data_IF_585762749059
#
_entry.id   IF_585762749059
#
_cell.length_a   1.000
_cell.length_b   1.000
_cell.length_c   1.000
_cell.angle_alpha   90.00
_cell.angle_beta   90.00
_cell.angle_gamma   90.00
#
_symmetry.space_group_name_H-M   'P 1'
#
loop_
_entity.id
_entity.type
_entity.pdbx_description
1 polymer ?
#
# COMPACT_ATOMS: atom_id res chain seq x y z
N UNK A 1 0.90 -52.51 13.26
CA UNK A 1 0.46 -52.83 11.80
C UNK A 1 -1.21 -52.82 11.98
N UNK A 2 -1.48 -51.90 11.62
CA UNK A 2 -2.65 -51.27 11.80
C UNK A 2 -3.26 -52.16 10.23
N UNK A 3 -4.70 -51.87 10.45
CA UNK A 3 -5.58 -52.97 9.40
C UNK A 3 -5.37 -52.54 7.70
N UNK A 4 -5.67 -53.53 7.32
CA UNK A 4 -6.00 -53.54 5.82
C UNK A 4 -6.81 -52.49 5.62
N UNK A 5 -6.45 -51.58 4.59
CA UNK A 5 -7.65 -50.67 4.54
C UNK A 5 -8.30 -51.37 3.12
N UNK A 6 -9.45 -51.56 2.93
CA UNK A 6 -9.90 -51.88 1.81
C UNK A 6 -9.84 -50.79 0.56
N UNK A 7 -9.64 -51.52 -0.20
CA UNK A 7 -9.78 -50.13 -1.76
C UNK A 7 -11.16 -49.65 -1.73
N UNK A 8 -10.31 -48.00 -2.16
CA UNK A 8 -11.45 -46.93 -1.70
C UNK A 8 -11.22 -45.53 -2.17
N UNK A 9 -11.52 -44.21 -1.66
CA UNK A 9 -11.50 -42.80 -2.32
C UNK A 9 -10.51 -42.87 -1.18
N UNK A 10 -9.94 -41.65 -1.68
CA UNK A 10 -9.62 -40.23 -0.78
C UNK A 10 -10.61 -39.02 -1.31
N UNK A 11 -10.72 -38.57 0.11
CA UNK A 11 -11.37 -37.15 -0.01
C UNK A 11 -10.51 -35.90 1.38
N UNK A 12 -10.79 -35.20 1.14
CA UNK A 12 -10.23 -33.92 1.83
C UNK A 12 -11.70 -32.92 1.85
N UNK A 13 -11.66 -32.24 2.93
CA UNK A 13 -13.19 -31.30 2.96
C UNK A 13 -11.92 -30.04 4.26
N UNK A 14 -11.75 -29.25 3.57
CA UNK A 14 -11.46 -27.75 4.30
C UNK A 14 -12.10 -26.89 5.19
N UNK A 15 -11.71 -26.41 6.39
CA UNK A 15 -12.42 -25.44 7.39
C UNK A 15 -13.76 -25.08 7.03
N UNK A 16 -14.95 -25.05 7.41
CA UNK A 16 -16.04 -23.93 7.12
C UNK A 16 -15.35 -22.23 7.25
N UNK A 17 -14.25 -22.03 7.64
CA UNK A 17 -13.72 -20.29 7.53
C UNK A 17 -13.30 -19.82 6.35
N UNK A 18 -12.84 -21.70 5.58
CA UNK A 18 -11.96 -21.24 4.14
C UNK A 18 -13.27 -21.05 3.19
N UNK A 19 -13.46 -19.69 2.55
CA UNK A 19 -13.95 -19.42 1.61
C UNK A 19 -14.43 -20.72 0.07
N UNK A 20 -14.34 -20.21 -0.99
CA UNK A 20 -15.14 -20.30 -2.08
C UNK A 20 -13.58 -20.54 -2.70
N UNK A 21 -13.32 -21.45 -3.73
CA UNK A 21 -12.60 -21.15 -4.96
C UNK A 21 -12.11 -19.54 -5.28
N UNK A 22 -10.97 -18.94 -5.37
CA UNK A 22 -10.68 -18.29 -6.39
C UNK A 22 -10.50 -18.59 -8.09
N UNK A 23 -10.04 -17.32 -8.47
CA UNK A 23 -9.44 -17.73 -10.30
C UNK A 23 -8.30 -18.69 -10.03
N UNK A 24 -7.78 -19.32 -9.29
CA UNK A 24 -6.68 -20.44 -8.64
C UNK A 24 -7.94 -21.70 -8.09
N UNK A 25 -7.95 -22.89 -8.84
CA UNK A 25 -8.69 -23.56 -7.96
C UNK A 25 -8.28 -24.16 -6.26
N UNK A 26 -6.78 -24.10 -6.46
CA UNK A 26 -6.12 -24.55 -5.21
C UNK A 26 -6.16 -23.76 -4.30
N UNK A 27 -6.63 -21.82 -4.58
CA UNK A 27 -6.58 -20.97 -3.57
C UNK A 27 -8.31 -20.30 -3.66
N UNK A 28 -8.43 -20.95 -2.29
CA UNK A 28 -9.55 -20.33 -1.77
C UNK A 28 -9.69 -19.12 -1.01
N UNK A 29 -10.71 -18.13 -1.16
CA UNK A 29 -10.65 -16.45 -0.49
C UNK A 29 -10.86 -16.67 1.15
N UNK A 30 -9.93 -15.86 1.74
CA UNK A 30 -10.18 -15.28 3.22
C UNK A 30 -11.28 -14.62 3.16
N UNK A 31 -11.79 -14.45 4.61
CA UNK A 31 -12.90 -13.31 4.53
C UNK A 31 -11.69 -11.71 4.76
N UNK A 32 -10.63 -11.44 3.77
CA UNK A 32 -10.02 -10.52 3.42
C UNK A 32 -9.73 -10.26 2.28
N UNK A 33 -10.38 -9.47 1.25
CA UNK A 33 -10.34 -8.76 0.27
C UNK A 33 -9.31 -9.16 -0.19
N UNK A 34 -8.35 -9.79 -1.68
CA UNK A 34 -7.08 -9.77 -2.07
C UNK A 34 -6.31 -10.51 -1.29
N UNK A 35 -7.14 -11.82 -0.44
CA UNK A 35 -5.86 -12.75 -0.09
C UNK A 35 -7.16 -13.81 0.19
N UNK A 36 -6.36 -15.01 -0.82
CA UNK A 36 -6.36 -16.37 -0.52
C UNK A 36 -5.44 -17.17 0.51
N UNK A 37 -6.13 -18.38 0.54
CA UNK A 37 -5.93 -19.54 1.50
C UNK A 37 -5.74 -20.97 0.35
N UNK A 38 -4.37 -21.71 0.46
CA UNK A 38 -4.16 -22.65 0.20
C UNK A 38 -3.99 -23.95 1.17
N UNK A 39 -3.96 -25.13 1.50
CA UNK A 39 -3.82 -25.92 2.69
C UNK A 39 -3.60 -27.14 1.29
N UNK A 40 -2.09 -27.60 1.37
CA UNK A 40 -1.78 -28.66 0.90
C UNK A 40 -1.50 -30.28 2.10
N UNK A 41 -1.83 -31.13 1.35
CA UNK A 41 -1.49 -32.21 2.37
C UNK A 41 -0.70 -33.22 1.66
N UNK A 42 0.34 -33.82 2.41
CA UNK A 42 1.10 -34.97 1.75
C UNK A 42 1.43 -36.72 2.45
N UNK A 43 0.72 -37.49 2.07
CA UNK A 43 0.43 -38.47 2.68
C UNK A 43 1.88 -39.85 2.36
N UNK A 44 2.92 -38.92 2.25
CA UNK A 44 3.92 -39.81 2.22
C UNK A 44 5.18 -39.38 3.16
N UNK A 45 6.57 -40.18 2.68
CA UNK A 45 7.63 -39.76 3.94
C UNK A 45 7.83 -38.20 4.00
N UNK A 46 8.38 -37.75 4.77
CA UNK A 46 8.69 -36.13 4.61
C UNK A 46 9.30 -36.02 3.21
N UNK A 47 10.73 -36.61 3.08
CA UNK A 47 11.82 -37.22 1.68
C UNK A 47 11.23 -36.62 0.24
N UNK A 48 9.92 -37.41 0.53
CA UNK A 48 9.22 -37.38 -0.80
C UNK A 48 8.24 -36.44 -0.88
N UNK A 49 8.31 -35.67 -0.11
CA UNK A 49 7.57 -34.63 -0.20
C UNK A 49 8.26 -33.66 -1.22
N UNK A 50 7.72 -33.00 -2.47
CA UNK A 50 8.45 -32.19 -2.42
C UNK A 50 8.63 -30.70 -1.81
N UNK A 51 9.88 -29.40 -2.27
CA UNK A 51 10.04 -28.64 -1.17
C UNK A 51 8.50 -27.66 -1.10
N UNK A 52 8.47 -27.51 -2.30
CA UNK A 52 7.38 -26.42 -2.20
C UNK A 52 6.24 -26.94 -3.42
N UNK A 53 4.54 -27.07 -2.96
CA UNK A 53 3.82 -27.41 -3.70
C UNK A 53 3.29 -26.21 -4.41
N UNK A 54 3.56 -25.00 -4.28
CA UNK A 54 2.88 -23.73 -4.77
C UNK A 54 3.28 -23.80 -6.29
N UNK A 55 3.39 -22.90 -7.56
CA UNK A 55 1.86 -22.85 -7.65
C UNK A 55 1.03 -24.07 -8.13
N UNK A 56 1.77 -25.34 -7.94
CA UNK A 56 1.24 -26.41 -8.42
C UNK A 56 -0.37 -27.08 -8.16
N UNK A 57 -1.46 -26.44 -8.74
CA UNK A 57 -2.49 -27.13 -8.83
C UNK A 57 -2.64 -28.74 -8.61
N UNK A 58 -2.28 -29.48 -7.85
CA UNK A 58 -1.59 -30.69 -8.24
C UNK A 58 -2.46 -31.87 -7.32
N UNK A 59 -3.46 -32.27 -8.04
CA UNK A 59 -3.66 -33.48 -6.60
C UNK A 59 -3.27 -34.94 -7.35
N UNK A 60 -2.04 -35.01 -6.75
CA UNK A 60 -0.83 -36.18 -7.11
C UNK A 60 -1.08 -36.90 -5.90
N UNK A 61 -0.88 -38.35 -6.06
CA UNK A 61 -0.86 -38.94 -4.47
C UNK A 61 0.30 -39.62 -4.19
N UNK A 62 1.49 -39.25 -4.85
CA UNK A 62 2.90 -38.89 -5.00
C UNK A 62 3.43 -37.87 -4.01
N UNK A 63 2.77 -36.72 -3.88
CA UNK A 63 3.10 -35.93 -3.44
C UNK A 63 2.06 -35.14 -2.33
N UNK A 64 1.99 -33.65 -2.22
CA UNK A 64 1.23 -32.30 -1.81
C UNK A 64 -0.07 -32.54 -3.28
N UNK A 65 -1.19 -32.90 -2.12
CA UNK A 65 -2.20 -32.26 -2.99
C UNK A 65 -3.29 -31.28 -1.99
N UNK A 66 -3.78 -30.47 -2.75
CA UNK A 66 -4.94 -29.54 -2.20
C UNK A 66 -5.72 -30.74 -1.36
N UNK A 67 -6.30 -30.22 -0.20
CA UNK A 67 -7.20 -31.09 0.92
C UNK A 67 -8.58 -30.78 -0.38
N UNK A 68 -9.02 -29.92 -0.73
CA UNK A 68 -10.76 -29.64 -1.22
C UNK A 68 -10.62 -30.68 -2.22
N UNK A 69 -9.33 -30.36 -3.27
CA UNK A 69 -9.29 -31.63 -4.64
C UNK A 69 -9.13 -32.94 -4.37
N UNK A 70 -8.74 -33.18 -3.08
CA UNK A 70 -8.13 -34.60 -3.08
C UNK A 70 -9.83 -35.62 -3.58
N UNK A 71 -9.57 -36.55 -4.61
CA UNK A 71 -10.20 -37.36 -4.86
C UNK A 71 -10.17 -37.97 -5.94
N UNK A 72 -9.36 -39.26 -5.61
CA UNK A 72 -8.14 -40.27 -5.84
C UNK A 72 -8.57 -41.47 -5.53
N UNK A 73 -8.32 -42.60 -5.96
CA UNK A 73 -8.26 -44.03 -5.68
C UNK A 73 -7.18 -44.66 -4.89
N UNK A 74 -7.29 -45.28 -3.54
CA UNK A 74 -6.28 -46.24 -3.22
C UNK A 74 -6.13 -47.41 -3.40
N UNK A 75 -5.59 -48.74 -3.30
CA UNK A 75 -5.67 -50.00 -3.00
C UNK A 75 -5.84 -50.53 -1.55
N UNK A 76 -6.27 -51.44 -1.56
CA UNK A 76 -5.95 -52.40 -0.02
C UNK A 76 -4.51 -52.77 -0.22
N UNK A 77 -4.34 -52.53 1.34
CA UNK A 77 -2.98 -52.36 1.85
C UNK A 77 -2.80 -51.87 3.55
N UNK A 78 -1.36 -51.37 3.47
CA UNK A 78 -1.21 -51.02 5.13
C UNK A 78 -1.50 -49.90 4.83
N UNK A 79 -1.69 -48.69 5.50
CA UNK A 79 -1.42 -47.11 5.75
C UNK A 79 -0.66 -47.01 6.34
N UNK A 80 0.70 -46.52 6.53
CA UNK A 80 1.20 -45.65 6.86
C UNK A 80 0.72 -44.36 7.27
N UNK A 81 0.89 -43.60 8.64
CA UNK A 81 -0.11 -42.24 8.75
C UNK A 81 1.01 -41.59 8.47
N UNK A 82 1.82 -40.87 7.33
CA UNK A 82 2.68 -39.76 7.46
C UNK A 82 1.20 -38.54 6.80
N UNK A 83 2.07 -37.37 7.65
CA UNK A 83 0.81 -36.36 7.06
C UNK A 83 1.80 -35.11 7.38
N UNK A 84 2.19 -34.22 6.64
CA UNK A 84 1.96 -33.10 6.39
C UNK A 84 1.11 -32.13 6.14
N UNK A 85 1.68 -31.09 6.56
CA UNK A 85 0.39 -30.00 5.91
C UNK A 85 1.44 -28.88 5.63
N UNK A 86 1.14 -28.19 4.21
CA UNK A 86 1.54 -27.11 4.13
C UNK A 86 0.56 -26.10 3.89
N UNK A 87 0.20 -24.56 4.70
CA UNK A 87 -0.22 -23.79 4.74
C UNK A 87 0.08 -22.10 3.55
N UNK A 88 -0.69 -22.14 2.81
CA UNK A 88 -0.18 -20.33 1.99
C UNK A 88 -1.12 -19.82 2.51
N UNK A 89 -0.48 -17.96 3.32
CA UNK A 89 -1.60 -17.09 2.38
C UNK A 89 -1.22 -16.56 0.97
N UNK A 90 -2.12 -16.47 -0.18
CA UNK A 90 -1.46 -16.14 -1.41
C UNK A 90 -2.83 -14.54 -2.08
N UNK A 91 -1.46 -13.85 -2.37
CA UNK A 91 -2.30 -12.67 -2.75
C UNK A 91 -3.05 -12.86 -4.63
N UNK A 92 -4.36 -12.66 -3.71
CA UNK A 92 -5.48 -12.69 -5.03
C UNK A 92 -5.93 -11.69 -6.02
N UNK A 93 -5.41 -10.41 -5.36
CA UNK A 93 -5.72 -9.53 -6.03
C UNK A 93 -5.44 -8.25 -5.32
N UNK A 94 -6.11 -6.90 -5.46
CA UNK A 94 -5.68 -5.83 -4.61
C UNK A 94 -5.99 -6.29 -3.14
N UNK A 95 -5.46 -5.84 -2.17
CA UNK A 95 -5.37 -6.26 -0.88
C UNK A 95 -6.03 -5.03 -0.16
N UNK A 96 -7.08 -5.35 0.81
CA UNK A 96 -7.66 -4.47 1.59
C UNK A 96 -7.45 -4.65 2.88
N UNK A 97 -7.12 -4.10 4.10
CA UNK A 97 -6.95 -4.01 5.01
C UNK A 97 -7.88 -4.59 5.83
N UNK A 98 -7.55 -5.82 6.66
CA UNK A 98 -8.14 -6.37 7.54
C UNK A 98 -8.02 -7.28 8.31
N UNK A 99 -8.56 -8.26 9.14
CA UNK A 99 -8.08 -9.00 9.92
C UNK A 99 -8.27 -10.61 9.17
N UNK A 100 -7.56 -11.19 8.87
CA UNK A 100 -7.58 -12.69 8.62
C UNK A 100 -7.88 -13.50 9.39
N UNK A 101 -9.25 -14.39 9.73
CA UNK A 101 -9.58 -15.02 10.86
C UNK A 101 -10.17 -16.33 9.90
N UNK A 102 -9.08 -17.52 10.20
CA UNK A 102 -8.96 -18.30 9.45
C UNK A 102 -9.36 -19.52 10.86
N UNK A 103 -10.08 -20.47 11.56
CA UNK A 103 -10.39 -21.11 12.54
C UNK A 103 -10.59 -22.37 11.82
N UNK A 104 -10.80 -23.56 12.54
CA UNK A 104 -11.88 -24.81 12.20
C UNK A 104 -10.85 -25.68 12.26
N UNK A 105 -11.43 -26.53 11.39
CA UNK A 105 -10.81 -28.03 11.24
C UNK A 105 -10.65 -28.64 9.35
N UNK A 106 -9.55 -28.47 9.16
CA UNK A 106 -9.60 -29.46 8.02
C UNK A 106 -8.94 -30.84 8.13
N UNK A 107 -9.94 -31.52 7.62
CA UNK A 107 -9.29 -33.09 7.54
C UNK A 107 -9.54 -33.92 6.30
N UNK A 108 -8.57 -35.13 6.44
CA UNK A 108 -8.17 -36.01 5.10
C UNK A 108 -9.06 -37.17 5.86
N UNK A 109 -9.96 -37.74 4.56
CA UNK A 109 -10.24 -39.11 4.90
C UNK A 109 -9.96 -40.21 3.62
N UNK A 110 -9.55 -41.35 4.39
CA UNK A 110 -9.83 -42.95 3.10
C UNK A 110 -11.26 -43.31 3.44
N UNK A 111 -12.06 -42.96 2.90
CA UNK A 111 -13.54 -42.90 2.76
C UNK A 111 -14.30 -42.67 4.08
N UNK A 112 -14.71 -43.55 4.81
CA UNK A 112 -15.37 -42.48 6.09
C UNK A 112 -14.34 -42.81 7.03
N UNK A 113 -12.98 -42.96 7.16
CA UNK A 113 -12.51 -42.66 8.40
C UNK A 113 -11.41 -41.64 7.95
N UNK A 114 -11.37 -40.72 8.96
CA UNK A 114 -10.12 -39.80 8.92
C UNK A 114 -9.01 -40.21 9.75
N UNK A 115 -8.16 -39.97 8.68
CA UNK A 115 -6.39 -40.64 9.05
C UNK A 115 -5.73 -39.11 9.03
N UNK A 116 -6.12 -37.54 9.11
CA UNK A 116 -5.46 -36.48 9.17
C UNK A 116 -6.65 -35.53 9.23
N UNK A 117 -5.79 -34.62 10.12
CA UNK A 117 -6.45 -32.90 10.74
C UNK A 117 -5.69 -32.33 10.58
N UNK A 118 -5.75 -30.33 10.05
CA UNK A 118 -5.42 -29.77 10.49
C UNK A 118 -6.18 -28.86 11.55
N UNK A 119 -5.74 -28.26 12.38
CA UNK A 119 -6.99 -26.98 13.05
C UNK A 119 -5.74 -25.58 13.04
N UNK A 120 -6.92 -24.81 12.00
CA UNK A 120 -6.24 -23.82 12.24
C UNK A 120 -6.61 -22.80 13.13
N UNK A 121 -5.92 -21.97 14.05
CA UNK A 121 -6.43 -20.94 15.06
C UNK A 121 -5.80 -19.88 14.87
N UNK A 122 -6.45 -18.68 15.47
CA UNK A 122 -5.67 -17.32 15.59
C UNK A 122 -6.05 -16.29 14.65
N UNK A 123 -5.51 -15.30 15.02
CA UNK A 123 -5.98 -14.41 13.37
C UNK A 123 -4.51 -13.36 12.83
N UNK A 124 -4.75 -13.15 12.00
CA UNK A 124 -3.45 -12.04 11.48
C UNK A 124 -3.92 -11.02 10.76
N UNK A 125 -2.77 -9.73 10.97
CA UNK A 125 -3.50 -8.54 10.64
C UNK A 125 -3.18 -7.99 9.02
N UNK A 126 -3.75 -7.81 8.12
CA UNK A 126 -3.20 -7.25 6.79
C UNK A 126 -3.37 -6.14 7.14
N UNK A 127 -2.16 -5.21 7.00
CA UNK A 127 -1.91 -3.75 6.68
C UNK A 127 -2.18 -3.50 5.02
N UNK A 128 -2.72 -2.46 4.45
CA UNK A 128 -2.54 -1.98 3.02
C UNK A 128 -1.38 -0.90 3.70
N UNK A 129 -0.30 -0.30 2.79
CA UNK A 129 0.06 0.78 2.60
C UNK A 129 -0.61 1.90 2.72
N UNK A 130 -0.44 2.66 3.52
CA UNK A 130 -1.35 4.19 3.90
C UNK A 130 -0.43 5.22 4.73
N UNK A 131 -0.48 6.43 4.00
CA UNK A 131 0.03 7.41 4.69
C UNK A 131 -1.28 8.51 5.07
N UNK A 132 -1.06 8.77 6.35
CA UNK A 132 -2.10 9.95 7.24
C UNK A 132 -1.56 11.05 6.63
N UNK A 133 -2.26 11.96 6.24
CA UNK A 133 -1.65 13.52 6.62
C UNK A 133 -1.69 14.04 8.07
N UNK A 134 -0.97 14.26 8.33
CA UNK A 134 -1.15 14.53 10.01
C UNK A 134 -1.08 15.76 10.45
N UNK A 135 -0.60 16.94 9.33
CA UNK A 135 -0.69 18.55 9.32
C UNK A 135 -1.78 19.34 9.34
N UNK A 136 -3.16 18.27 8.70
CA UNK A 136 -4.72 19.04 8.65
C UNK A 136 -5.10 18.63 7.16
N UNK A 137 -6.08 18.93 7.18
CA UNK A 137 -6.74 18.48 5.48
C UNK A 137 -6.33 20.11 5.03
N UNK A 138 -6.29 21.22 5.40
CA UNK A 138 -5.88 22.56 4.95
C UNK A 138 -4.84 23.14 5.38
N UNK A 139 -3.18 22.82 4.74
CA UNK A 139 -2.20 23.87 4.95
C UNK A 139 -2.08 24.76 4.91
N UNK A 140 -2.44 25.40 5.96
CA UNK A 140 -2.38 27.24 5.31
C UNK A 140 -1.15 27.67 6.10
N UNK A 141 -0.69 28.34 4.82
CA UNK A 141 0.87 29.18 4.63
C UNK A 141 0.29 30.63 4.92
N UNK A 142 0.75 31.08 6.27
CA UNK A 142 1.09 32.71 6.32
C UNK A 142 2.12 33.62 5.55
N UNK A 143 1.91 33.96 4.35
CA UNK A 143 2.90 34.52 4.31
C UNK A 143 3.13 36.37 4.76
N UNK A 144 4.48 36.35 4.65
CA UNK A 144 4.92 37.48 5.76
C UNK A 144 4.83 38.65 4.82
N UNK A 145 4.25 39.76 5.47
CA UNK A 145 4.06 41.49 4.84
C UNK A 145 5.28 41.52 4.54
N UNK A 146 5.30 42.46 3.43
CA UNK A 146 6.33 42.48 2.01
C UNK A 146 5.91 44.29 1.36
N UNK A 147 6.82 44.50 0.80
CA UNK A 147 7.28 46.13 0.51
C UNK A 147 7.66 45.80 -1.23
N UNK A 148 7.12 47.02 -1.95
CA UNK A 148 6.91 46.92 -3.65
C UNK A 148 8.97 46.84 -3.61
N UNK A 149 9.46 47.40 -2.66
CA UNK A 149 11.20 47.56 -2.52
C UNK A 149 11.80 46.19 -2.24
N UNK A 150 11.04 45.27 -1.26
CA UNK A 150 11.43 44.50 -1.18
C UNK A 150 11.73 43.28 -1.96
N UNK A 151 11.19 43.23 -3.26
CA UNK A 151 11.14 43.02 -4.26
C UNK A 151 12.40 42.99 -5.50
N UNK A 152 12.85 41.91 -6.21
CA UNK A 152 13.95 42.63 -7.17
C UNK A 152 13.55 43.57 -8.20
N UNK A 153 14.49 43.95 -9.27
CA UNK A 153 14.70 45.01 -9.99
C UNK A 153 13.91 44.14 -10.92
N UNK A 154 14.30 43.25 -11.25
CA UNK A 154 13.64 42.74 -12.26
C UNK A 154 12.50 41.59 -11.99
N UNK A 155 12.21 40.72 -12.64
CA UNK A 155 11.37 39.74 -12.72
C UNK A 155 11.95 38.80 -12.06
N UNK A 156 11.64 37.92 -10.71
CA UNK A 156 11.95 37.27 -10.21
C UNK A 156 11.73 36.93 -8.76
N UNK A 157 12.37 35.53 -8.06
CA UNK A 157 12.19 34.93 -6.57
C UNK A 157 12.72 36.44 -5.87
N UNK A 158 12.16 36.54 -5.00
CA UNK A 158 12.13 37.34 -3.78
C UNK A 158 13.33 36.57 -2.50
N UNK A 159 14.36 37.01 -2.37
CA UNK A 159 15.57 35.92 -2.00
C UNK A 159 16.01 36.06 -0.60
N UNK A 160 15.41 37.22 -0.22
CA UNK A 160 15.23 37.47 1.39
C UNK A 160 14.81 36.19 2.02
N UNK A 161 15.81 35.49 2.79
CA UNK A 161 15.29 34.05 3.80
C UNK A 161 14.13 35.04 4.89
N UNK A 162 14.38 35.97 5.19
CA UNK A 162 13.28 36.09 6.67
C UNK A 162 12.05 36.95 6.26
N UNK A 163 11.95 37.01 4.55
CA UNK A 163 10.63 37.19 3.87
C UNK A 163 9.96 35.72 3.66
N UNK A 164 10.46 34.79 3.64
CA UNK A 164 10.16 33.31 3.28
C UNK A 164 8.73 32.56 4.12
N UNK A 165 7.65 31.74 3.59
CA UNK A 165 7.67 31.48 4.81
C UNK A 165 7.41 29.75 4.65
N UNK A 166 8.90 29.09 5.66
CA UNK A 166 8.33 27.84 5.89
C UNK A 166 7.24 27.10 6.07
N UNK A 167 7.11 25.99 5.72
CA UNK A 167 6.31 24.86 6.41
C UNK A 167 5.90 23.66 6.09
N UNK A 168 5.16 22.58 6.48
CA UNK A 168 5.92 21.19 6.71
C UNK A 168 4.72 20.18 6.56
N UNK A 169 4.13 19.34 5.32
CA UNK A 169 3.19 18.70 5.12
C UNK A 169 3.22 17.13 5.99
N UNK A 170 3.17 17.45 7.54
CA UNK A 170 3.29 15.93 7.99
C UNK A 170 2.60 14.45 7.57
N UNK A 171 3.54 13.56 7.85
CA UNK A 171 2.75 12.50 7.42
C UNK A 171 2.76 11.26 8.58
N UNK A 172 1.71 10.35 8.68
CA UNK A 172 2.07 9.03 9.42
C UNK A 172 1.92 8.02 8.69
N UNK A 173 2.96 6.99 8.23
CA UNK A 173 2.98 5.98 7.24
C UNK A 173 3.01 4.56 8.07
N UNK A 174 2.21 3.69 7.20
CA UNK A 174 2.49 2.68 7.90
C UNK A 174 2.33 1.35 6.58
N UNK A 175 3.27 0.55 6.93
CA UNK A 175 3.57 -0.58 5.82
C UNK A 175 4.57 -0.44 5.04
N UNK A 176 5.07 -1.28 3.80
CA UNK A 176 6.52 -0.97 3.13
C UNK A 176 5.85 -0.46 1.54
N UNK A 177 5.55 0.50 1.23
CA UNK A 177 5.49 1.59 -0.29
C UNK A 177 6.73 2.82 -0.47
N UNK A 178 6.41 3.37 -1.70
CA UNK A 178 7.27 4.21 -2.43
C UNK A 178 6.05 5.23 -2.21
N UNK A 179 6.59 6.64 -1.33
CA UNK A 179 5.80 7.94 -1.86
C UNK A 179 6.09 8.40 -1.87
N UNK A 180 5.21 9.37 -3.13
CA UNK A 180 5.33 10.34 -3.75
C UNK A 180 4.29 11.54 -4.05
N UNK A 181 4.52 12.69 -4.42
CA UNK A 181 3.78 13.38 -4.29
C UNK A 181 3.96 14.59 -5.42
N UNK A 182 2.63 15.64 -6.04
CA UNK A 182 2.49 16.29 -6.91
C UNK A 182 1.69 17.44 -6.08
N UNK A 183 2.01 18.54 -6.47
CA UNK A 183 1.23 19.85 -6.02
C UNK A 183 0.81 20.38 -7.76
N UNK A 184 -0.43 20.56 -7.53
CA UNK A 184 -0.81 21.44 -8.63
C UNK A 184 -1.62 22.38 -8.45
N UNK A 185 -0.97 23.84 -9.21
CA UNK A 185 -2.10 25.05 -8.64
C UNK A 185 -3.28 24.97 -9.46
N UNK A 186 -4.12 25.11 -8.02
CA UNK A 186 -5.39 26.08 -8.73
C UNK A 186 -5.82 27.39 -8.94
N UNK A 187 -4.95 28.51 -9.00
CA UNK A 187 -4.74 29.40 -9.07
C UNK A 187 -4.24 28.68 -10.89
N UNK A 188 -4.28 30.11 -11.58
CA UNK A 188 -3.17 30.27 -13.31
C UNK A 188 -2.27 29.83 -12.41
N UNK A 189 -1.24 29.48 -13.40
CA UNK A 189 0.28 29.51 -13.07
C UNK A 189 0.82 29.74 -14.91
N UNK A 190 1.33 30.98 -14.65
CA UNK A 190 1.49 31.83 -16.27
C UNK A 190 2.95 31.96 -16.39
N UNK A 191 3.59 31.69 -15.15
CA UNK A 191 5.32 31.96 -15.15
C UNK A 191 5.23 30.22 -14.47
N UNK A 192 6.43 29.58 -15.43
CA UNK A 192 6.90 28.32 -14.66
C UNK A 192 7.04 28.00 -13.19
N UNK A 193 6.55 27.11 -12.75
CA UNK A 193 6.89 26.86 -11.47
C UNK A 193 6.07 28.02 -10.34
N UNK A 194 5.68 28.44 -10.68
CA UNK A 194 4.76 29.78 -10.25
C UNK A 194 3.41 29.80 -9.80
N UNK A 195 2.45 30.16 -8.78
CA UNK A 195 1.20 29.94 -8.62
C UNK A 195 0.85 31.85 -8.55
N UNK A 196 0.31 32.20 -9.31
CA UNK A 196 -0.46 33.09 -9.61
C UNK A 196 -1.12 33.74 -8.35
N UNK A 197 -1.07 34.96 -8.04
CA UNK A 197 -2.48 35.35 -7.50
C UNK A 197 -3.43 35.19 -7.55
N UNK A 198 -4.28 35.58 -7.10
CA UNK A 198 -6.06 35.75 -6.95
C UNK A 198 -6.03 37.14 -7.86
N UNK A 199 -6.88 37.64 -8.40
CA UNK A 199 -6.85 38.77 -9.09
C UNK A 199 -8.75 39.09 -8.40
N UNK A 200 -8.63 40.44 -8.64
CA UNK A 200 -9.57 41.70 -8.22
C UNK A 200 -9.01 42.46 -8.08
N UNK A 201 -9.91 43.91 -7.17
CA UNK A 201 -9.30 45.24 -6.87
C UNK A 201 -8.77 45.20 -5.47
N UNK A 202 -8.77 44.08 -4.57
CA UNK A 202 -8.52 44.19 -3.52
C UNK A 202 -6.49 43.40 -3.21
N UNK A 203 -6.59 42.94 -4.40
CA UNK A 203 -5.41 41.89 -4.74
C UNK A 203 -3.91 42.33 -5.63
N UNK A 204 -3.10 42.29 -5.12
CA UNK A 204 -1.90 42.34 -5.90
C UNK A 204 -1.52 42.14 -7.21
N UNK A 205 -1.28 42.86 -8.68
CA UNK A 205 -0.89 42.78 -9.45
C UNK A 205 0.78 42.43 -9.53
N UNK A 206 1.20 41.37 -10.58
CA UNK A 206 2.50 41.25 -10.87
C UNK A 206 3.17 40.47 -9.90
N UNK A 207 2.40 39.87 -8.82
CA UNK A 207 3.00 38.81 -8.11
C UNK A 207 2.38 37.66 -8.30
N UNK A 208 3.62 36.74 -7.54
CA UNK A 208 2.96 35.67 -7.33
C UNK A 208 3.79 34.82 -6.36
N UNK A 209 2.96 33.16 -6.00
CA UNK A 209 3.94 32.38 -5.00
C UNK A 209 4.80 31.45 -6.08
N UNK A 210 6.20 31.05 -5.44
CA UNK A 210 6.92 30.20 -6.24
C UNK A 210 7.19 29.08 -5.02
N UNK A 211 7.25 28.11 -5.03
CA UNK A 211 7.62 26.62 -3.87
C UNK A 211 8.65 26.41 -3.97
N UNK A 212 9.52 25.93 -2.84
CA UNK A 212 10.57 25.53 -2.79
C UNK A 212 10.68 24.32 -2.04
N UNK A 213 11.81 22.83 -2.29
CA UNK A 213 11.59 21.77 -1.39
C UNK A 213 13.36 21.94 -0.45
N UNK A 214 12.85 21.32 0.91
CA UNK A 214 13.62 21.57 1.86
C UNK A 214 13.06 22.81 2.57
N UNK A 215 14.32 23.45 3.49
CA UNK A 215 14.30 24.51 4.91
C UNK A 215 14.15 25.96 3.59
N UNK A 216 14.06 26.97 4.90
CA UNK A 216 14.09 28.48 4.86
C UNK A 216 15.18 28.41 3.60
N UNK A 217 15.93 28.11 4.17
CA UNK A 217 17.74 28.56 2.69
C UNK A 217 17.63 27.92 1.53
N UNK A 218 16.71 26.83 1.42
CA UNK A 218 16.74 26.17 -0.03
C UNK A 218 16.30 27.27 -1.19
N UNK A 219 17.34 26.86 -2.26
CA UNK A 219 17.02 27.52 -3.43
C UNK A 219 16.62 26.30 -4.50
N UNK A 220 16.43 25.24 -4.14
CA UNK A 220 15.56 23.96 -5.03
C UNK A 220 14.43 24.06 -5.29
N UNK A 221 13.80 24.93 -6.63
CA UNK A 221 12.33 25.61 -6.79
C UNK A 221 11.75 24.12 -6.84
N UNK A 222 10.58 23.25 -6.51
CA UNK A 222 9.74 22.55 -6.65
C UNK A 222 8.91 22.74 -7.64
N UNK A 223 9.28 21.65 -8.88
CA UNK A 223 8.73 21.79 -9.92
C UNK A 223 6.48 21.57 -9.70
N UNK A 224 6.21 22.08 -10.26
CA UNK A 224 4.32 22.05 -10.47
C UNK A 224 4.16 21.56 -11.56
N UNK A 225 2.75 20.55 -11.07
CA UNK A 225 1.95 19.67 -12.05
C UNK A 225 3.04 18.34 -12.13
N UNK A 226 4.45 18.42 -11.05
CA UNK A 226 5.65 17.40 -11.15
C UNK A 226 5.20 16.33 -9.96
N UNK A 227 5.32 15.14 -10.48
CA UNK A 227 5.17 14.28 -9.57
C UNK A 227 7.06 13.95 -8.81
N UNK A 228 7.17 14.04 -7.94
CA UNK A 228 7.98 13.90 -6.74
C UNK A 228 8.18 12.79 -5.96
N UNK A 229 8.88 11.97 -6.14
CA UNK A 229 9.46 11.16 -5.20
C UNK A 229 10.06 11.58 -3.42
N UNK A 230 9.28 11.13 -2.42
CA UNK A 230 9.60 11.56 -1.00
C UNK A 230 10.35 10.50 -0.52
N UNK A 231 9.54 9.13 0.08
CA UNK A 231 10.52 8.77 0.42
C UNK A 231 10.30 6.92 0.23
N UNK A 232 11.14 5.96 0.09
CA UNK A 232 10.70 4.86 0.63
C UNK A 232 10.57 4.50 1.76
N UNK A 233 9.33 3.79 2.29
CA UNK A 233 8.91 3.76 3.49
C UNK A 233 8.53 1.71 4.07
N UNK A 234 9.03 1.12 5.10
CA UNK A 234 8.75 0.42 5.18
C UNK A 234 8.85 0.50 7.42
N UNK A 235 7.59 -0.47 7.80
CA UNK A 235 7.41 -0.16 9.19
C UNK A 235 6.02 0.13 9.29
N UNK A 236 6.28 0.47 10.43
CA UNK A 236 4.59 0.97 11.37
C UNK A 236 4.73 2.66 12.01
N UNK A 237 3.82 2.83 11.89
CA UNK A 237 4.15 4.25 12.48
C UNK A 237 5.38 5.23 12.29
N UNK A 238 5.32 5.26 11.08
CA UNK A 238 6.76 5.90 10.54
C UNK A 238 6.57 7.39 10.51
N UNK A 239 6.95 8.53 10.85
CA UNK A 239 6.46 10.24 10.60
C UNK A 239 7.31 10.19 9.38
N UNK A 240 6.98 11.07 8.58
CA UNK A 240 7.49 11.43 7.20
C UNK A 240 6.88 13.10 7.45
N UNK A 241 8.03 13.68 6.79
CA UNK A 241 7.86 15.14 6.60
C UNK A 241 8.21 15.85 5.31
N UNK A 242 7.37 16.38 4.56
CA UNK A 242 7.67 17.45 3.28
C UNK A 242 7.90 18.68 3.80
N UNK A 243 9.30 19.22 3.61
CA UNK A 243 9.65 20.33 4.10
C UNK A 243 9.60 21.47 2.82
N UNK A 244 8.51 22.38 3.38
CA UNK A 244 8.57 23.56 1.89
C UNK A 244 8.88 24.17 2.17
N UNK A 245 9.13 25.92 1.70
CA UNK A 245 9.21 27.25 1.43
C UNK A 245 8.64 27.94 0.26
N UNK A 246 7.53 28.43 0.88
CA UNK A 246 6.78 29.64 0.06
C UNK A 246 7.51 30.82 -0.42
N UNK A 247 8.21 31.04 -1.27
CA UNK A 247 8.53 33.17 -1.61
C UNK A 247 7.62 33.83 -2.39
N UNK A 248 7.53 35.24 -2.48
CA UNK A 248 6.66 35.74 -3.26
C UNK A 248 8.00 35.71 -4.68
N UNK A 249 7.07 36.27 -5.53
CA UNK A 249 7.62 36.16 -7.07
C UNK A 249 7.23 37.30 -7.65
N UNK A 250 8.19 38.07 -8.53
CA UNK A 250 7.67 39.48 -9.12
C UNK A 250 7.12 38.50 -10.51
N UNK A 251 6.38 38.89 -11.18
CA UNK A 251 5.63 38.16 -12.35
C UNK A 251 5.90 38.94 -13.54
N UNK A 252 5.55 40.61 -13.12
CA UNK A 252 5.94 41.33 -13.97
C UNK A 252 6.81 42.86 -13.37
N UNK A 253 7.54 43.64 -14.73
CA UNK A 253 8.20 44.68 -14.06
C UNK A 253 7.50 45.98 -12.99
N UNK A 254 6.58 45.73 -13.25
CA UNK A 254 5.70 46.66 -12.76
C UNK A 254 4.10 45.89 -11.76
N UNK A 255 4.47 46.08 -10.09
CA UNK A 255 3.84 45.54 -9.66
C UNK A 255 3.11 46.59 -8.81
N UNK A 256 1.56 46.16 -8.08
CA UNK A 256 0.84 47.06 -7.28
C UNK A 256 0.77 46.57 -5.90
N UNK A 257 0.23 47.11 -4.80
CA UNK A 257 0.39 47.06 -3.76
C UNK A 257 -1.04 46.17 -3.66
N UNK A 258 -1.62 44.99 -2.22
CA UNK A 258 -2.65 44.19 -2.53
C UNK A 258 -2.80 42.91 -1.47
N UNK A 259 -3.88 42.18 -1.21
CA UNK A 259 -3.54 40.94 -0.90
C UNK A 259 -3.12 39.99 -1.71
N UNK A 260 -2.50 38.86 -1.72
CA UNK A 260 -1.88 37.57 -2.12
C UNK A 260 -2.21 36.61 -1.45
N UNK A 261 -2.88 35.83 -2.58
CA UNK A 261 -3.81 34.94 -1.99
C UNK A 261 -3.51 33.58 -3.28
N UNK A 262 -2.57 32.87 -2.83
CA UNK A 262 -2.62 31.45 -3.77
C UNK A 262 -3.47 30.03 -3.31
N UNK A 263 -3.46 29.72 -4.02
CA UNK A 263 -4.19 27.80 -3.99
C UNK A 263 -3.65 27.13 -5.18
N UNK A 264 -2.87 25.77 -4.11
CA UNK A 264 -3.13 24.61 -4.78
C UNK A 264 -3.56 23.25 -4.09
N UNK A 265 -3.57 21.92 -5.02
CA UNK A 265 -3.99 21.17 -4.56
C UNK A 265 -2.71 19.92 -4.43
N UNK A 266 -2.56 19.33 -3.25
CA UNK A 266 -1.63 18.53 -2.74
C UNK A 266 -1.99 16.77 -3.20
N UNK A 267 -1.20 16.35 -3.62
CA UNK A 267 -2.06 14.67 -4.29
C UNK A 267 -0.55 13.77 -3.28
N UNK A 268 -1.00 12.85 -2.92
CA UNK A 268 -0.14 11.42 -2.67
C UNK A 268 -0.19 10.34 -3.74
N UNK A 269 0.68 10.28 -3.74
CA UNK A 269 0.68 8.56 -4.49
C UNK A 269 1.31 7.54 -4.06
N UNK A 270 0.54 6.46 -3.30
CA UNK A 270 1.27 5.16 -3.36
C UNK A 270 2.06 4.06 -4.52
N UNK A 271 2.76 3.67 -4.40
CA UNK A 271 3.81 3.00 -5.36
C UNK A 271 4.46 0.99 -4.66
#
# INVERSE_FOLDING_TARGET
MLNRCSAGRISGRLSSDIGQPTGNPAVHATNVPGIGIAVFWCNVGQSSCVPDPFPLGLTDNRTWSEVSALNWSYRAGTYDPFTHFIVYLVKTGDVSPGVIRIGGLSQVFYNAIEVSQLTLSGQTIVSAPACQITSGTDVRVRMPQVTVTDFPPGIGVMTDDSKAAPFNIGLLCSGSMKVSYRIDPLNAATVANVIDNAKGADYAAGVGIQLFQGDASSSTVLPLSTRLTQANVSGSNLPLSIPLVARYYKTSNRISGGAVRASAMFTLFYE
#
